data_IF_364087157219
#
_entry.id   IF_364087157219
#
_cell.length_a   1.000
_cell.length_b   1.000
_cell.length_c   1.000
_cell.angle_alpha   90.00
_cell.angle_beta   90.00
_cell.angle_gamma   90.00
#
_symmetry.space_group_name_H-M   'P 1'
#
loop_
_entity.id
_entity.type
_entity.pdbx_description
1 polymer ?
#
# COMPACT_ATOMS: atom_id res chain seq x y z
N UNK A 1 24.02 12.47 -2.79
CA UNK A 1 23.28 13.59 -3.31
C UNK A 1 22.24 13.72 -1.82
N UNK A 2 21.88 12.39 -1.15
CA UNK A 2 20.68 13.06 -0.04
C UNK A 2 21.49 13.61 0.90
N UNK A 3 22.92 13.06 1.26
CA UNK A 3 23.70 13.64 2.47
C UNK A 3 24.13 15.10 2.85
N UNK A 4 24.37 15.05 1.30
CA UNK A 4 24.74 16.67 0.76
C UNK A 4 24.23 17.86 1.13
N UNK A 5 22.86 17.36 0.85
CA UNK A 5 21.46 18.40 1.02
C UNK A 5 21.26 18.46 2.48
N UNK A 6 21.96 17.92 3.37
CA UNK A 6 21.84 18.40 5.05
C UNK A 6 22.81 19.85 4.84
N UNK A 7 23.48 20.76 4.03
CA UNK A 7 24.27 21.34 4.30
C UNK A 7 23.81 22.30 3.31
N UNK A 8 22.48 22.31 2.29
CA UNK A 8 22.52 23.79 1.42
C UNK A 8 20.85 23.61 1.56
N UNK A 9 20.79 25.03 2.24
CA UNK A 9 19.27 26.17 2.19
C UNK A 9 18.23 25.73 0.67
N UNK A 10 19.14 25.82 0.07
CA UNK A 10 18.37 25.56 -1.88
C UNK A 10 18.18 24.21 -2.27
N UNK A 11 18.27 22.90 -1.22
CA UNK A 11 18.10 21.69 -1.51
C UNK A 11 16.81 21.54 -1.01
N UNK A 12 16.07 22.73 0.19
CA UNK A 12 15.28 21.84 1.40
C UNK A 12 13.95 21.38 0.17
N UNK A 13 13.41 22.03 -0.49
CA UNK A 13 12.15 21.75 -1.31
C UNK A 13 12.43 20.38 -2.21
N UNK A 14 13.72 19.46 -2.76
CA UNK A 14 13.54 18.60 -3.64
C UNK A 14 13.48 17.60 -2.06
N UNK A 15 14.43 17.61 -0.99
CA UNK A 15 14.93 16.90 0.25
C UNK A 15 12.93 16.52 0.54
N UNK A 16 12.32 17.65 1.01
CA UNK A 16 11.14 17.08 1.13
C UNK A 16 10.15 16.52 0.27
N UNK A 17 10.51 16.89 -0.96
CA UNK A 17 10.01 15.62 -2.31
C UNK A 17 10.21 13.82 -2.35
N UNK A 18 11.34 13.67 -1.55
CA UNK A 18 12.19 12.52 -1.76
C UNK A 18 12.11 11.75 -0.26
N UNK A 19 12.10 12.85 0.79
CA UNK A 19 11.26 12.34 2.28
C UNK A 19 9.99 11.66 2.00
N UNK A 20 8.89 12.80 1.56
CA UNK A 20 7.25 12.10 1.00
C UNK A 20 7.46 10.83 0.36
N UNK A 21 8.56 10.62 -0.62
CA UNK A 21 8.28 9.64 -1.67
C UNK A 21 8.54 8.45 -0.91
N UNK A 22 9.95 8.45 -0.26
CA UNK A 22 10.23 7.21 0.65
C UNK A 22 9.31 6.97 1.80
N UNK A 23 8.58 7.44 2.33
CA UNK A 23 8.35 7.44 3.60
C UNK A 23 6.59 7.13 3.38
N UNK A 24 5.82 7.62 1.77
CA UNK A 24 4.32 7.77 1.72
C UNK A 24 4.93 5.89 0.91
N UNK A 25 5.79 5.92 0.30
CA UNK A 25 5.83 4.44 -0.35
C UNK A 25 6.41 3.10 0.53
N UNK A 26 6.73 3.69 1.36
CA UNK A 26 7.00 2.32 2.79
C UNK A 26 6.00 2.59 3.53
N UNK A 27 4.98 3.23 3.49
CA UNK A 27 3.57 3.23 4.44
C UNK A 27 2.64 1.86 4.56
N UNK A 28 2.15 2.11 3.44
CA UNK A 28 1.25 1.21 2.65
C UNK A 28 1.77 -0.71 3.14
N UNK A 29 3.02 -0.92 2.60
CA UNK A 29 3.41 -2.43 2.97
C UNK A 29 4.35 -2.54 4.24
N UNK A 30 4.43 -1.74 5.21
CA UNK A 30 4.67 -1.78 6.73
C UNK A 30 3.10 -1.79 7.10
N UNK A 31 2.15 -1.27 6.81
CA UNK A 31 0.90 -1.19 7.14
C UNK A 31 0.21 -2.47 6.80
N UNK A 32 0.27 -3.37 5.77
CA UNK A 32 0.07 -4.49 5.29
C UNK A 32 0.67 -5.27 6.02
N UNK A 33 1.86 -5.60 6.23
CA UNK A 33 2.88 -6.34 7.36
C UNK A 33 2.69 -6.46 8.11
N UNK A 34 2.13 -5.52 9.24
CA UNK A 34 1.66 -5.40 10.55
C UNK A 34 -0.09 -6.22 10.54
N UNK A 35 -0.35 -6.21 9.24
CA UNK A 35 -1.97 -6.37 9.31
C UNK A 35 -2.11 -8.09 9.28
N UNK A 36 -1.08 -8.26 8.30
CA UNK A 36 -1.24 -10.14 8.35
C UNK A 36 -0.77 -10.74 9.75
N UNK A 37 -0.41 -9.94 10.74
CA UNK A 37 0.01 -10.92 11.52
C UNK A 37 -1.05 -10.62 12.90
N UNK A 38 -1.95 -9.90 12.78
CA UNK A 38 -3.55 -9.92 13.28
C UNK A 38 -4.53 -10.54 12.37
N UNK A 39 -4.56 -10.82 11.15
CA UNK A 39 -5.88 -11.39 10.61
C UNK A 39 -5.92 -12.76 10.77
N UNK A 40 -4.73 -13.51 10.54
CA UNK A 40 -4.51 -14.94 11.07
C UNK A 40 -4.93 -16.09 9.79
N UNK A 41 -5.64 -14.90 8.60
CA UNK A 41 -5.95 -15.56 7.47
C UNK A 41 -5.28 -17.24 6.27
N UNK A 42 -5.21 -17.91 6.41
CA UNK A 42 -5.19 -18.52 5.50
C UNK A 42 -5.16 -18.54 3.62
N UNK A 43 -4.14 -19.06 3.17
CA UNK A 43 -4.04 -18.69 1.83
C UNK A 43 -5.36 -19.66 0.95
N UNK A 44 -5.47 -19.80 0.01
CA UNK A 44 -6.58 -20.38 -0.66
C UNK A 44 -5.73 -21.30 -0.64
N UNK A 45 -5.10 -21.86 -1.40
CA UNK A 45 -4.15 -23.47 -1.18
C UNK A 45 -4.01 -24.30 -0.12
N UNK A 46 -4.28 -23.48 1.19
CA UNK A 46 -3.90 -23.93 2.43
C UNK A 46 -5.17 -24.54 3.22
N UNK A 47 -6.41 -23.82 2.27
CA UNK A 47 -7.88 -24.55 2.69
C UNK A 47 -8.37 -26.12 2.29
N UNK A 48 -9.34 -26.54 3.34
CA UNK A 48 -9.77 -27.81 2.90
C UNK A 48 -10.94 -27.72 1.87
N UNK A 49 -11.65 -26.60 1.39
CA UNK A 49 -11.95 -26.79 0.30
C UNK A 49 -11.20 -26.32 -1.03
N UNK A 50 -10.18 -26.33 -0.91
CA UNK A 50 -9.46 -26.50 -1.74
C UNK A 50 -8.22 -27.30 -2.16
N UNK A 51 -8.70 -28.73 -1.48
CA UNK A 51 -7.98 -29.91 -0.83
C UNK A 51 -6.35 -29.54 -0.27
N UNK A 52 -6.40 -28.31 0.46
CA UNK A 52 -5.67 -28.43 1.58
C UNK A 52 -5.85 -28.90 2.83
N UNK A 53 -5.12 -28.15 4.14
CA UNK A 53 -5.72 -29.12 5.63
C UNK A 53 -5.88 -27.80 6.38
N UNK A 54 -5.83 -26.79 6.17
CA UNK A 54 -6.56 -25.73 7.23
C UNK A 54 -7.80 -25.24 6.90
N UNK A 55 -8.86 -25.07 7.97
CA UNK A 55 -10.40 -24.17 7.51
C UNK A 55 -10.65 -23.16 6.99
N UNK A 56 -11.78 -22.95 6.41
CA UNK A 56 -12.13 -21.44 6.67
C UNK A 56 -12.34 -20.70 7.32
N UNK A 57 -11.91 -19.50 7.37
CA UNK A 57 -11.41 -18.84 8.76
C UNK A 57 -11.80 -17.20 7.90
N UNK A 58 -13.06 -16.58 8.07
CA UNK A 58 -13.31 -15.06 8.22
C UNK A 58 -12.33 -14.32 8.71
N UNK A 59 -12.64 -13.22 8.59
CA UNK A 59 -12.14 -12.43 9.16
C UNK A 59 -12.11 -11.71 10.52
N UNK A 60 -13.60 -11.96 10.83
CA UNK A 60 -13.93 -11.60 12.39
C UNK A 60 -14.20 -12.97 12.76
N UNK A 61 -13.60 -14.03 12.52
CA UNK A 61 -14.26 -15.74 13.13
C UNK A 61 -13.44 -16.08 14.22
N UNK A 62 -13.49 -16.40 15.46
CA UNK A 62 -12.71 -17.06 16.52
C UNK A 62 -11.39 -18.15 15.63
N UNK A 63 -10.06 -17.82 16.00
CA UNK A 63 -9.31 -18.63 15.62
C UNK A 63 -9.51 -19.56 16.11
N UNK A 64 -9.28 -21.16 16.05
CA UNK A 64 -9.44 -22.13 16.85
C UNK A 64 -7.78 -22.13 17.63
N UNK A 65 -7.90 -23.02 18.83
CA UNK A 65 -6.81 -22.97 19.68
C UNK A 65 -5.55 -23.58 18.92
N UNK A 66 -4.49 -23.72 19.05
CA UNK A 66 -3.16 -24.65 18.25
C UNK A 66 -3.29 -24.40 17.02
N UNK A 67 -4.12 -23.66 15.99
CA UNK A 67 -4.03 -23.51 14.53
C UNK A 67 -2.58 -22.70 14.45
N UNK A 68 -1.92 -22.94 13.35
CA UNK A 68 -0.83 -22.37 13.03
C UNK A 68 -1.29 -20.83 12.26
N UNK A 69 -0.42 -19.92 12.24
CA UNK A 69 -0.31 -18.35 11.89
C UNK A 69 -0.80 -17.95 10.57
N UNK A 70 -1.96 -18.45 9.91
CA UNK A 70 -2.27 -17.57 8.47
C UNK A 70 -1.92 -15.93 8.30
N UNK A 71 -1.15 -15.28 6.95
CA UNK A 71 -0.48 -14.62 7.10
C UNK A 71 -1.26 -13.82 5.59
N UNK A 72 -2.55 -14.84 5.14
CA UNK A 72 -2.54 -14.49 3.43
C UNK A 72 -3.41 -12.83 3.25
N UNK A 73 -3.80 -12.99 4.46
CA UNK A 73 -4.58 -10.95 4.15
C UNK A 73 -4.36 -9.91 5.19
N UNK A 74 -3.35 -8.90 4.84
CA UNK A 74 -3.84 -7.95 3.42
C UNK A 74 -2.78 -8.87 2.65
N UNK A 75 -3.13 -8.86 0.84
CA UNK A 75 -2.11 -9.19 0.23
C UNK A 75 -0.68 -8.65 0.00
N UNK A 76 0.17 -8.96 0.61
CA UNK A 76 2.20 -8.47 0.93
C UNK A 76 2.69 -7.88 -0.33
N UNK A 77 2.58 -8.99 -1.35
CA UNK A 77 3.34 -8.97 -2.49
C UNK A 77 2.66 -7.77 -3.38
N UNK A 78 1.22 -7.60 -3.77
CA UNK A 78 0.72 -6.90 -4.15
C UNK A 78 1.06 -5.29 -3.75
N UNK A 79 1.14 -5.14 -2.49
CA UNK A 79 1.55 -3.91 -1.77
C UNK A 79 2.62 -3.48 -1.85
N UNK A 80 3.60 -4.18 -2.52
CA UNK A 80 4.80 -3.61 -3.41
C UNK A 80 4.35 -3.12 -4.53
N UNK A 81 3.54 -2.98 -5.21
CA UNK A 81 3.02 -2.01 -6.52
C UNK A 81 2.12 -1.40 -6.16
N UNK A 82 1.39 -1.22 -5.53
CA UNK A 82 0.51 -0.29 -5.23
C UNK A 82 1.28 1.18 -4.08
N UNK A 83 2.49 0.95 -3.25
CA UNK A 83 3.31 1.52 -2.65
C UNK A 83 3.41 2.87 -3.58
N UNK A 84 3.60 2.39 -5.26
CA UNK A 84 3.59 3.39 -6.37
C UNK A 84 2.74 4.60 -6.29
N UNK A 85 1.38 4.40 -5.77
CA UNK A 85 0.41 5.55 -5.51
C UNK A 85 1.41 7.16 -4.88
N UNK A 86 2.21 6.46 -4.19
CA UNK A 86 3.16 7.88 -3.62
C UNK A 86 3.72 8.53 -4.86
N UNK A 87 3.59 8.12 -6.17
CA UNK A 87 4.03 9.11 -7.36
C UNK A 87 2.98 9.79 -7.70
N UNK A 88 1.26 9.54 -7.69
CA UNK A 88 0.30 10.11 -8.21
C UNK A 88 0.39 10.82 -7.48
N UNK A 89 0.40 11.17 -5.74
CA UNK A 89 0.80 12.23 -4.98
C UNK A 89 1.92 13.22 -5.24
N UNK A 90 2.83 12.63 -5.10
CA UNK A 90 3.57 13.32 -5.40
C UNK A 90 3.89 14.23 -6.99
N UNK A 91 3.21 13.82 -8.11
CA UNK A 91 2.76 14.34 -9.17
C UNK A 91 2.00 15.67 -9.22
N UNK A 92 0.77 15.20 -8.17
CA UNK A 92 -0.23 15.94 -8.03
C UNK A 92 0.39 17.64 -7.24
N UNK A 93 1.25 17.33 -6.30
CA UNK A 93 1.81 18.48 -5.48
C UNK A 93 2.64 19.24 -6.48
N UNK A 94 2.98 18.81 -7.35
CA UNK A 94 4.09 19.14 -8.25
C UNK A 94 3.27 19.91 -9.42
N UNK A 95 1.59 20.11 -9.77
CA UNK A 95 0.76 20.06 -10.94
C UNK A 95 1.02 19.40 -11.85
N UNK A 96 1.56 18.48 -11.97
CA UNK A 96 2.40 17.78 -13.43
C UNK A 96 1.40 17.28 -13.59
N UNK A 97 1.04 17.10 -15.28
CA UNK A 97 -0.11 16.99 -15.80
C UNK A 97 0.29 15.62 -16.07
N UNK A 98 1.42 14.67 -15.58
CA UNK A 98 1.71 13.42 -16.30
C UNK A 98 1.06 12.14 -14.32
N UNK A 99 0.65 12.93 -13.67
CA UNK A 99 -0.04 12.52 -12.04
C UNK A 99 -0.85 11.20 -12.40
N UNK A 100 -1.55 10.98 -13.39
CA UNK A 100 -2.43 9.79 -13.68
C UNK A 100 -1.45 8.78 -14.16
N UNK A 101 -0.18 9.34 -14.69
CA UNK A 101 0.72 7.74 -15.35
C UNK A 101 1.46 6.85 -13.89
N UNK A 102 1.59 8.01 -12.73
CA UNK A 102 2.15 7.64 -11.52
C UNK A 102 1.02 6.43 -11.14
N UNK A 103 -0.28 6.96 -11.04
CA UNK A 103 -1.14 6.15 -10.64
C UNK A 103 -1.80 4.90 -11.42
N UNK A 104 -1.45 4.56 -12.46
CA UNK A 104 -1.76 4.00 -13.43
C UNK A 104 0.17 2.74 -13.34
N UNK A 105 0.93 3.34 -13.06
CA UNK A 105 1.99 2.96 -12.95
C UNK A 105 1.52 1.82 -11.73
N UNK A 106 1.55 2.53 -10.41
CA UNK A 106 1.32 1.88 -9.35
C UNK A 106 0.20 0.81 -9.12
N UNK A 107 -1.11 1.26 -10.15
CA UNK A 107 -1.98 0.23 -10.14
C UNK A 107 -1.95 -1.23 -11.15
N UNK A 108 -1.23 -0.93 -12.28
CA UNK A 108 -0.98 -2.15 -13.07
C UNK A 108 0.16 -2.80 -12.39
N UNK A 109 1.67 -2.33 -11.57
CA UNK A 109 2.38 -3.41 -11.03
C UNK A 109 1.67 -4.06 -9.93
N UNK A 110 0.70 -3.10 -8.69
CA UNK A 110 0.03 -3.80 -7.62
C UNK A 110 -0.46 -5.21 -8.69
N UNK A 111 -1.53 -5.16 -9.29
CA UNK A 111 -2.61 -5.87 -9.98
C UNK A 111 -1.74 -7.07 -10.67
N UNK A 112 -0.72 -6.97 -11.31
CA UNK A 112 0.59 -8.25 -11.69
C UNK A 112 1.12 -8.55 -10.81
N UNK A 113 1.60 -8.04 -9.53
CA UNK A 113 1.70 -8.92 -8.07
C UNK A 113 0.35 -9.59 -7.77
N UNK A 114 -0.46 -9.07 -7.48
CA UNK A 114 -1.70 -9.50 -6.73
C UNK A 114 -2.24 -10.80 -7.63
N UNK A 115 -2.54 -10.60 -9.16
CA UNK A 115 -3.01 -11.65 -10.09
C UNK A 115 -2.16 -12.93 -9.96
N UNK A 116 -0.82 -12.13 -9.96
CA UNK A 116 0.12 -13.62 -9.94
C UNK A 116 0.46 -14.44 -8.60
N UNK A 117 -0.03 -14.28 -7.88
CA UNK A 117 -0.36 -14.97 -6.52
C UNK A 117 -1.76 -15.07 -6.74
N UNK A 118 -2.63 -14.65 -7.19
CA UNK A 118 -4.05 -15.06 -6.86
C UNK A 118 -4.12 -16.76 -8.29
N UNK A 119 -3.03 -16.95 -9.31
CA UNK A 119 -2.65 -17.94 -10.24
C UNK A 119 -2.34 -18.96 -9.33
N UNK A 120 -1.33 -18.08 -8.63
CA UNK A 120 -0.72 -19.50 -8.00
C UNK A 120 -1.22 -20.20 -6.98
N UNK A 121 -2.91 -19.43 -6.04
CA UNK A 121 -3.74 -19.99 -5.17
C UNK A 121 -3.55 -19.15 -4.17
N UNK A 122 -2.95 -18.39 -3.71
CA UNK A 122 -1.85 -17.79 -2.53
C UNK A 122 -2.98 -16.44 -1.78
N UNK A 123 -3.53 -15.73 -3.09
CA UNK A 123 -4.74 -14.78 -2.64
C UNK A 123 -6.02 -14.85 -2.85
N UNK A 124 -7.21 -14.65 -2.33
CA UNK A 124 -8.43 -14.22 -2.68
C UNK A 124 -8.16 -12.69 -3.57
N UNK A 125 -9.01 -12.26 -4.45
CA UNK A 125 -9.01 -11.04 -4.98
C UNK A 125 -9.19 -10.04 -4.07
N UNK A 126 -10.40 -10.40 -2.90
CA UNK A 126 -10.21 -9.50 -1.63
C UNK A 126 -9.24 -9.07 -1.19
N UNK A 127 -8.27 -10.14 -0.40
CA UNK A 127 -6.93 -9.61 -0.29
C UNK A 127 -6.53 -8.70 -0.82
N UNK A 128 -6.13 -8.65 -2.11
CA UNK A 128 -5.51 -7.88 -3.51
C UNK A 128 -6.37 -6.18 -3.19
N UNK A 129 -7.60 -5.96 -3.53
CA UNK A 129 -8.09 -5.02 -3.38
C UNK A 129 -8.41 -4.39 -2.02
N UNK A 130 -8.10 -5.11 -0.56
CA UNK A 130 -7.99 -4.32 0.72
C UNK A 130 -6.56 -4.01 0.69
N UNK A 131 -5.35 -4.84 0.24
CA UNK A 131 -4.04 -4.03 -0.04
C UNK A 131 -4.13 -2.89 -0.87
N UNK A 132 -5.13 -2.85 -1.82
CA UNK A 132 -5.02 -1.47 -2.52
C UNK A 132 -5.34 -0.41 -2.23
N UNK A 133 -6.84 -0.61 -1.15
CA UNK A 133 -7.57 0.50 -0.22
C UNK A 133 -6.33 1.12 0.98
N UNK A 134 -5.63 0.55 1.47
CA UNK A 134 -4.73 0.14 2.92
C UNK A 134 -3.43 1.25 1.82
N UNK A 135 -2.87 1.02 0.64
CA UNK A 135 -1.99 1.63 0.03
C UNK A 135 -2.17 3.14 -0.37
N UNK A 136 -3.65 2.86 -0.79
CA UNK A 136 -4.56 4.74 -1.20
C UNK A 136 -4.07 5.26 -0.14
N UNK A 137 -4.74 4.48 0.69
CA UNK A 137 -5.48 5.85 2.13
C UNK A 137 -4.52 6.20 2.35
N UNK A 138 -2.84 5.55 2.72
CA UNK A 138 -1.70 5.72 3.46
C UNK A 138 -0.97 6.94 2.66
N UNK A 139 -0.84 6.73 1.17
CA UNK A 139 -0.32 7.79 0.64
C UNK A 139 -1.08 8.95 0.47
N UNK A 140 -2.41 8.98 0.64
CA UNK A 140 -3.17 9.82 0.67
C UNK A 140 -2.99 10.83 2.47
N UNK A 141 -3.12 9.81 3.29
CA UNK A 141 -2.51 10.72 4.92
C UNK A 141 -1.44 11.30 5.11
N UNK A 142 -0.40 10.30 3.84
CA UNK A 142 0.90 11.64 4.29
C UNK A 142 1.20 12.45 3.20
N UNK A 143 0.44 12.19 2.27
CA UNK A 143 -0.08 13.67 1.37
C UNK A 143 -0.39 14.46 2.32
N UNK A 144 -1.20 14.44 2.78
CA UNK A 144 -2.08 15.10 3.69
C UNK A 144 -1.17 15.98 5.04
N UNK A 145 -0.65 15.26 5.25
CA UNK A 145 0.58 15.59 6.23
C UNK A 145 1.77 16.20 5.91
N UNK A 146 2.32 16.18 4.83
CA UNK A 146 3.48 16.57 4.54
C UNK A 146 3.04 17.83 3.35
N UNK A 147 1.94 18.02 2.92
CA UNK A 147 1.31 19.11 2.01
C UNK A 147 0.06 19.67 2.78
N UNK A 148 -0.09 20.30 3.83
CA UNK A 148 -1.75 20.57 4.32
C UNK A 148 -2.28 21.33 3.63
N UNK A 149 -1.20 22.15 3.26
CA UNK A 149 -1.40 23.69 2.63
C UNK A 149 -2.53 23.99 1.36
N UNK A 150 -1.80 22.62 0.59
CA UNK A 150 -2.98 22.55 -0.41
C UNK A 150 -4.40 22.28 -0.68
N UNK A 151 -4.85 21.75 0.76
CA UNK A 151 -6.26 21.45 0.96
C UNK A 151 -6.50 22.68 1.59
N UNK A 152 -6.04 23.49 2.09
CA UNK A 152 -6.71 24.76 2.91
C UNK A 152 -7.00 25.86 1.92
N UNK A 153 -5.98 26.08 0.55
CA UNK A 153 -6.66 26.83 -0.93
C UNK A 153 -7.61 26.25 -1.31
N UNK A 154 -7.84 25.04 -1.63
CA UNK A 154 -9.45 24.73 -2.33
C UNK A 154 -10.43 25.02 -1.19
N UNK A 155 -9.92 25.42 0.12
CA UNK A 155 -11.52 25.62 0.99
C UNK A 155 -11.94 26.99 0.83
N UNK A 156 -10.52 27.62 1.10
CA UNK A 156 -10.78 29.41 1.22
C UNK A 156 -10.64 30.38 -0.10
N UNK A 157 -10.67 29.46 -1.32
CA UNK A 157 -11.16 29.84 -2.79
C UNK A 157 -12.22 29.89 -2.93
N UNK A 158 -13.19 31.33 -2.73
CA UNK A 158 -13.83 32.01 -3.58
C UNK A 158 -12.74 32.66 -4.41
#
# INVERSE_FOLDING_TARGET
>A
IFILSFFLDSLKSLKKLLVFFLVSSAAGPLIVSAGKHLTHIYTPWELKIFSGTQPYIRLFDHVPNGMPVGEAFPAGHASGGYAFFSLYFLMLHLRSPYRIYGLLFGLILGLIFGTGQQIRGAHFPSHDLFTLVICWYSAFIFYYIFYPKEWRWNQNGK
#
